data_IF_152119771159
#
_entry.id   IF_152119771159
#
_cell.length_a   1.000
_cell.length_b   1.000
_cell.length_c   1.000
_cell.angle_alpha   90.00
_cell.angle_beta   90.00
_cell.angle_gamma   90.00
#
_symmetry.space_group_name_H-M   'P 1'
#
loop_
_entity.id
_entity.type
_entity.pdbx_description
1 polymer ?
#
# COMPACT_ATOMS: atom_id res chain seq x y z
N UNK A 1 15.67 12.71 22.74
CA UNK A 1 15.19 11.14 23.06
C UNK A 1 15.01 10.02 22.12
N UNK A 2 15.10 8.37 22.91
CA UNK A 2 15.28 7.29 21.58
C UNK A 2 14.00 7.17 20.93
N UNK A 3 14.48 7.33 19.67
CA UNK A 3 13.96 6.18 18.92
C UNK A 3 13.39 4.90 19.31
N UNK A 4 12.25 4.28 18.82
CA UNK A 4 11.70 3.06 19.04
C UNK A 4 11.61 2.21 17.86
N UNK A 5 11.86 0.63 18.03
CA UNK A 5 11.76 -0.71 16.86
C UNK A 5 10.03 -0.73 16.76
N UNK A 6 10.08 -0.99 15.34
CA UNK A 6 8.68 -1.19 14.97
C UNK A 6 8.70 -2.40 13.99
N UNK A 7 8.79 -3.37 14.89
CA UNK A 7 8.32 -4.71 13.57
C UNK A 7 9.89 -5.28 13.33
N UNK A 8 10.01 -5.04 11.41
CA UNK A 8 11.18 -5.56 10.99
C UNK A 8 12.02 -4.25 10.61
N UNK A 9 11.42 -3.26 11.57
CA UNK A 9 12.74 -2.07 11.96
C UNK A 9 13.40 -2.19 13.17
N UNK A 10 14.16 -1.96 12.69
CA UNK A 10 15.02 -2.49 14.41
C UNK A 10 16.05 -1.16 14.47
N UNK A 11 15.46 -0.25 15.90
CA UNK A 11 16.31 0.82 15.82
C UNK A 11 17.42 0.32 17.24
N UNK A 12 18.87 0.88 16.00
CA UNK A 12 19.88 1.60 17.27
C UNK A 12 20.54 2.92 16.91
N UNK A 13 19.72 3.25 17.70
CA UNK A 13 20.15 5.28 17.63
C UNK A 13 19.87 5.97 16.18
N UNK A 14 18.74 5.21 16.14
CA UNK A 14 18.37 5.98 14.35
C UNK A 14 17.74 7.19 14.71
N UNK A 15 17.51 7.62 13.67
CA UNK A 15 17.58 9.60 13.49
C UNK A 15 16.44 9.20 12.58
N UNK A 16 15.06 9.14 12.69
CA UNK A 16 13.68 9.67 12.03
C UNK A 16 13.73 10.58 11.22
N UNK A 17 14.31 11.67 11.15
CA UNK A 17 13.89 13.29 11.12
C UNK A 17 14.94 13.70 9.75
N UNK A 18 16.50 13.70 10.31
CA UNK A 18 17.71 13.98 9.35
C UNK A 18 17.71 12.83 8.42
N UNK A 19 17.91 13.55 7.38
CA UNK A 19 18.07 12.29 5.84
C UNK A 19 17.76 13.52 4.71
N UNK A 20 18.25 12.99 3.50
CA UNK A 20 18.09 13.85 2.05
C UNK A 20 17.23 12.82 1.40
N UNK A 21 16.04 13.67 0.57
CA UNK A 21 15.27 13.08 -0.29
C UNK A 21 16.40 12.80 -1.57
N UNK A 22 16.35 11.89 -2.42
CA UNK A 22 16.84 11.15 -2.84
C UNK A 22 16.11 10.39 -4.58
N UNK A 23 15.97 11.28 -5.66
CA UNK A 23 15.34 11.02 -6.39
C UNK A 23 15.83 9.30 -7.38
N UNK A 24 14.72 8.43 -7.55
CA UNK A 24 14.86 7.20 -7.84
C UNK A 24 14.58 7.32 -9.45
N UNK A 25 15.78 6.99 -10.37
CA UNK A 25 15.57 7.26 -11.83
C UNK A 25 14.55 5.86 -12.32
N UNK A 26 14.98 4.87 -12.04
CA UNK A 26 14.29 3.69 -12.31
C UNK A 26 12.81 3.74 -11.92
N UNK A 27 12.60 4.15 -10.80
CA UNK A 27 10.85 4.60 -10.43
C UNK A 27 10.42 5.91 -11.17
N UNK A 28 11.12 6.92 -11.31
CA UNK A 28 10.77 7.94 -12.22
C UNK A 28 10.32 7.65 -14.15
N UNK A 29 11.46 7.06 -14.15
CA UNK A 29 11.18 6.58 -15.62
C UNK A 29 9.81 5.61 -16.12
N UNK A 30 9.87 4.32 -15.05
CA UNK A 30 8.42 3.75 -15.18
C UNK A 30 7.22 4.66 -14.48
N UNK A 31 6.91 5.27 -13.95
CA UNK A 31 5.56 5.99 -13.39
C UNK A 31 5.55 7.54 -14.38
N UNK A 32 6.75 7.77 -14.48
CA UNK A 32 6.35 8.96 -15.99
C UNK A 32 5.72 8.33 -17.29
N UNK A 33 6.11 7.26 -17.49
CA UNK A 33 6.22 6.72 -18.80
C UNK A 33 4.96 6.08 -19.01
N UNK A 34 4.41 5.31 -17.68
CA UNK A 34 2.82 4.73 -17.51
C UNK A 34 2.13 5.71 -17.27
N UNK A 35 2.12 7.03 -16.91
CA UNK A 35 1.24 8.09 -16.89
C UNK A 35 1.48 9.05 -17.92
N UNK A 36 2.50 9.38 -19.38
CA UNK A 36 2.68 9.74 -20.36
C UNK A 36 1.70 8.85 -21.38
N UNK A 37 1.66 7.37 -21.44
CA UNK A 37 0.92 6.30 -21.65
C UNK A 37 -0.62 6.59 -21.57
N UNK A 38 -1.01 6.57 -20.40
CA UNK A 38 -1.86 7.08 -19.75
C UNK A 38 -2.68 7.76 -20.33
N UNK A 39 -2.14 9.49 -20.07
CA UNK A 39 -2.45 10.90 -20.85
C UNK A 39 -2.40 10.83 -22.07
N UNK A 40 -1.59 10.41 -23.07
CA UNK A 40 -2.22 10.38 -24.53
C UNK A 40 -2.83 9.11 -25.05
N UNK A 41 -2.28 8.05 -25.01
CA UNK A 41 -2.88 6.93 -25.50
C UNK A 41 -4.09 6.57 -24.36
N UNK A 42 -4.67 6.72 -23.70
CA UNK A 42 -5.73 6.77 -22.68
C UNK A 42 -7.04 7.35 -23.88
N UNK A 43 -7.24 8.50 -23.96
CA UNK A 43 -7.98 9.17 -25.07
C UNK A 43 -7.91 8.38 -26.55
N UNK A 44 -7.03 8.66 -26.62
CA UNK A 44 -6.24 8.06 -27.91
C UNK A 44 -7.16 6.54 -28.70
N UNK A 45 -7.22 5.96 -27.02
CA UNK A 45 -7.29 4.10 -27.42
C UNK A 45 -8.58 4.37 -26.82
N UNK A 46 -9.60 5.10 -26.27
CA UNK A 46 -10.50 4.80 -25.64
C UNK A 46 -11.60 3.82 -26.32
N UNK A 47 -11.93 2.97 -25.66
CA UNK A 47 -13.26 2.04 -25.84
C UNK A 47 -14.35 1.61 -24.63
N UNK A 48 -15.70 1.79 -24.75
CA UNK A 48 -15.93 0.59 -23.61
C UNK A 48 -15.68 -0.16 -22.90
N UNK A 49 -14.87 -1.11 -24.01
CA UNK A 49 -14.43 -2.59 -23.29
C UNK A 49 -13.15 -2.46 -22.77
N UNK A 50 -12.24 -1.66 -23.17
CA UNK A 50 -11.01 -0.83 -22.65
C UNK A 50 -11.22 -0.30 -21.16
N UNK A 51 -12.48 0.57 -21.40
CA UNK A 51 -12.65 0.74 -19.95
C UNK A 51 -13.44 -0.47 -18.98
N UNK A 52 -14.08 -1.14 -19.20
CA UNK A 52 -14.39 -1.85 -18.23
C UNK A 52 -13.35 -3.13 -17.98
N UNK A 53 -12.24 -3.39 -18.69
CA UNK A 53 -11.06 -3.90 -18.49
C UNK A 53 -10.30 -2.90 -17.17
N UNK A 54 -10.22 -2.07 -17.54
CA UNK A 54 -9.29 -1.12 -16.75
C UNK A 54 -10.46 -1.13 -15.07
N UNK A 55 -11.33 -0.76 -15.10
CA UNK A 55 -12.38 -0.92 -13.89
C UNK A 55 -12.49 -2.31 -13.35
N UNK A 56 -12.16 -3.47 -13.94
CA UNK A 56 -12.24 -5.28 -13.52
C UNK A 56 -10.56 -5.51 -12.93
N UNK A 57 -9.42 -5.08 -13.90
CA UNK A 57 -8.50 -5.46 -13.10
C UNK A 57 -7.56 -4.35 -12.18
N UNK A 58 -8.37 -3.06 -12.14
CA UNK A 58 -7.99 -2.24 -10.81
C UNK A 58 -8.79 -2.79 -9.57
N UNK A 59 -10.00 -3.60 -9.50
CA UNK A 59 -10.68 -3.81 -8.98
C UNK A 59 -9.85 -5.17 -8.36
N UNK A 60 -9.53 -5.95 -8.89
CA UNK A 60 -8.76 -7.08 -8.56
C UNK A 60 -7.36 -6.92 -8.19
N UNK A 61 -6.84 -6.23 -8.81
CA UNK A 61 -5.34 -5.69 -7.88
C UNK A 61 -5.54 -4.89 -7.30
N UNK A 62 -5.92 -3.63 -7.16
CA UNK A 62 -6.43 -3.24 -5.71
C UNK A 62 -6.84 -3.64 -4.37
N UNK A 63 -8.03 -4.42 -4.38
CA UNK A 63 -8.40 -4.81 -3.62
C UNK A 63 -8.13 -6.27 -3.27
N UNK A 64 -7.75 -7.15 -3.93
CA UNK A 64 -7.28 -8.67 -3.67
C UNK A 64 -5.75 -8.50 -3.53
N UNK A 65 -4.98 -7.81 -4.65
CA UNK A 65 -4.25 -7.95 -4.62
C UNK A 65 -2.98 -6.95 -3.69
N UNK A 66 -3.33 -5.48 -3.53
CA UNK A 66 -2.39 -3.95 -2.53
C UNK A 66 -3.26 -4.66 -1.39
N UNK A 67 -4.62 -4.39 -1.08
CA UNK A 67 -5.44 -4.83 0.16
C UNK A 67 -5.11 -5.12 0.81
N UNK A 68 -5.62 -6.87 0.40
CA UNK A 68 -5.85 -8.07 0.94
C UNK A 68 -4.49 -8.59 0.57
N UNK A 69 -3.55 -8.79 -0.05
CA UNK A 69 -2.45 -9.63 -0.37
C UNK A 69 -1.56 -8.67 0.05
N UNK A 70 -0.93 -7.65 -0.44
CA UNK A 70 0.50 -6.94 0.08
C UNK A 70 0.30 -6.14 1.67
N UNK A 71 -0.98 -5.68 2.03
CA UNK A 71 -0.95 -4.98 3.26
C UNK A 71 -1.41 -5.57 4.17
N UNK A 72 -2.65 -6.17 4.31
CA UNK A 72 -2.86 -7.09 5.30
C UNK A 72 -2.38 -8.05 5.47
N UNK A 73 -1.90 -9.20 3.93
CA UNK A 73 -1.60 -10.31 4.57
C UNK A 73 0.22 -10.09 4.57
N UNK A 74 0.98 -9.83 3.64
CA UNK A 74 2.23 -9.98 3.66
C UNK A 74 2.78 -9.01 4.77
N UNK A 75 2.55 -7.68 4.76
CA UNK A 75 3.33 -6.72 5.73
C UNK A 75 2.63 -6.54 7.19
N UNK A 76 1.01 -6.70 7.29
CA UNK A 76 0.91 -6.58 8.57
C UNK A 76 0.49 -8.31 9.35
N UNK A 77 0.57 -8.76 8.70
CA UNK A 77 0.49 -10.54 8.60
C UNK A 77 -1.17 -10.72 9.70
N UNK A 78 -2.17 -10.11 9.02
CA UNK A 78 -3.29 -9.74 9.51
C UNK A 78 -4.11 -11.33 9.59
N UNK A 79 -3.57 -12.29 8.71
CA UNK A 79 -4.61 -13.46 8.81
C UNK A 79 -3.13 -14.49 8.00
N UNK A 80 -3.65 -15.51 7.69
CA UNK A 80 -2.59 -16.49 7.44
C UNK A 80 -3.44 -17.33 6.47
N UNK A 81 -3.20 -17.97 5.44
CA UNK A 81 -3.52 -18.37 4.28
C UNK A 81 -2.42 -19.95 3.76
N UNK A 82 -3.24 -20.61 2.78
CA UNK A 82 -1.86 -21.84 2.70
C UNK A 82 -1.34 -20.29 1.09
N UNK A 83 0.06 -20.85 1.28
CA UNK A 83 1.15 -20.37 0.53
C UNK A 83 0.83 -19.85 -1.22
N UNK A 84 0.07 -21.02 -1.73
CA UNK A 84 -0.35 -20.45 -2.80
C UNK A 84 -1.73 -19.72 -3.43
N UNK A 85 -2.26 -19.61 -2.14
CA UNK A 85 -3.02 -18.18 -1.88
C UNK A 85 -2.48 -17.05 -1.97
N UNK A 86 -1.24 -16.82 -1.03
CA UNK A 86 -0.35 -15.78 -0.66
C UNK A 86 0.03 -15.28 -1.84
N UNK A 87 0.96 -16.52 -2.29
CA UNK A 87 1.51 -16.23 -3.55
C UNK A 87 0.50 -15.39 -4.92
N UNK A 88 -0.67 -16.13 -4.89
CA UNK A 88 -1.65 -15.84 -6.23
C UNK A 88 -1.93 -14.25 -5.50
N UNK A 89 -2.17 -13.58 -4.15
CA UNK A 89 -2.79 -12.66 -3.71
C UNK A 89 -1.56 -11.34 -3.60
N UNK A 90 -0.12 -11.87 -3.59
CA UNK A 90 0.76 -10.99 -3.47
C UNK A 90 1.43 -10.49 -5.10
N UNK A 91 1.18 -11.18 -6.09
CA UNK A 91 1.36 -11.48 -7.28
C UNK A 91 0.23 -10.44 -7.81
N UNK A 92 -1.11 -10.58 -7.40
CA UNK A 92 -2.05 -9.20 -7.72
C UNK A 92 -1.12 -8.00 -7.51
N UNK A 93 -0.79 -8.42 -5.81
CA UNK A 93 -0.59 -6.76 -5.56
C UNK A 93 0.76 -6.24 -6.04
N UNK A 94 1.52 -6.99 -6.75
CA UNK A 94 2.71 -6.38 -7.20
C UNK A 94 1.94 -6.14 -8.75
N UNK A 95 1.38 -6.84 -9.25
CA UNK A 95 0.94 -6.44 -10.91
C UNK A 95 0.22 -4.64 -10.06
N UNK A 96 0.03 -3.85 -9.51
CA UNK A 96 -0.38 -2.12 -9.09
C UNK A 96 0.58 -1.76 -9.71
N UNK A 97 1.98 -1.83 -9.53
CA UNK A 97 3.18 -1.53 -10.34
C UNK A 97 4.02 -0.76 -9.45
N UNK A 98 4.01 -0.78 -8.21
CA UNK A 98 4.34 0.09 -7.47
C UNK A 98 5.97 -0.45 -7.04
N UNK A 99 5.99 -1.61 -6.47
CA UNK A 99 7.43 -2.17 -6.21
C UNK A 99 6.91 -3.69 -6.03
N UNK A 100 8.24 -4.66 -5.84
CA UNK A 100 8.03 -5.93 -5.75
C UNK A 100 7.80 -6.46 -4.04
N UNK A 101 7.95 -7.64 -3.70
CA UNK A 101 6.76 -8.02 -2.03
C UNK A 101 8.26 -7.16 -1.42
N UNK A 102 9.45 -7.23 -1.70
CA UNK A 102 10.65 -6.58 -0.28
C UNK A 102 10.45 -5.19 -0.47
N UNK A 103 10.82 -4.73 -1.87
CA UNK A 103 10.84 -3.15 -1.67
C UNK A 103 8.92 -2.40 -1.34
N UNK A 104 7.71 -3.32 -1.56
CA UNK A 104 6.84 -2.78 -0.71
C UNK A 104 6.57 -3.32 0.72
N UNK A 105 7.23 -4.15 1.48
CA UNK A 105 7.71 -4.94 2.91
C UNK A 105 8.42 -3.63 3.31
N UNK A 106 9.73 -2.81 2.70
CA UNK A 106 10.56 -1.97 3.10
C UNK A 106 10.15 -0.57 3.08
N UNK A 107 9.24 -0.02 2.06
CA UNK A 107 8.80 1.34 1.78
C UNK A 107 7.52 1.41 3.02
N UNK A 108 6.46 0.15 2.97
CA UNK A 108 5.67 0.70 3.81
C UNK A 108 6.20 0.55 5.45
N UNK A 109 6.93 -0.40 5.82
CA UNK A 109 7.31 -0.58 7.44
C UNK A 109 8.45 0.65 7.73
N UNK A 110 9.06 1.51 6.46
CA UNK A 110 10.11 2.51 6.85
C UNK A 110 9.13 3.37 7.62
N UNK A 111 8.22 3.79 6.73
CA UNK A 111 7.00 5.07 7.00
C UNK A 111 6.61 5.06 8.17
N UNK A 112 5.91 3.08 8.34
CA UNK A 112 5.48 2.91 9.67
C UNK A 112 6.52 3.26 10.78
N UNK A 113 7.75 2.92 10.73
CA UNK A 113 8.77 3.19 11.93
C UNK A 113 8.46 4.55 11.91
N UNK A 114 8.85 5.17 11.01
CA UNK A 114 9.03 6.82 11.03
C UNK A 114 8.21 7.69 11.90
N UNK A 115 6.81 7.34 11.03
CA UNK A 115 5.32 7.67 11.46
C UNK A 115 5.33 7.49 13.29
N UNK A 116 5.86 6.48 13.82
CA UNK A 116 5.57 6.28 14.81
C UNK A 116 6.67 6.89 16.03
N UNK A 117 7.45 7.17 15.62
CA UNK A 117 8.76 8.32 16.29
C UNK A 117 7.81 9.46 17.15
N UNK A 118 8.63 10.49 17.83
CA UNK A 118 7.92 12.03 18.23
C UNK A 118 7.91 12.41 17.14
N UNK A 119 8.75 12.25 15.73
CA UNK A 119 8.81 13.57 15.37
C UNK A 119 9.59 12.43 13.55
N UNK A 120 9.60 13.00 12.52
CA UNK A 120 10.04 11.84 11.47
C UNK A 120 9.97 13.53 10.52
N UNK A 121 10.92 12.81 9.04
CA UNK A 121 11.14 13.85 8.22
C UNK A 121 9.73 14.09 7.07
N UNK A 122 9.69 14.95 6.41
CA UNK A 122 8.45 15.43 5.80
C UNK A 122 8.32 15.04 5.16
N UNK A 123 8.59 13.98 3.93
CA UNK A 123 8.13 12.54 3.26
C UNK A 123 7.76 11.64 4.01
N UNK A 124 8.12 11.60 5.34
CA UNK A 124 6.77 10.41 6.01
C UNK A 124 5.63 11.17 6.26
N UNK A 125 5.92 12.15 6.67
CA UNK A 125 4.85 12.47 7.65
C UNK A 125 3.77 13.25 6.44
N UNK A 126 3.97 13.40 4.93
CA UNK A 126 3.48 14.34 3.86
C UNK A 126 2.97 15.42 4.08
N UNK A 127 4.17 16.34 4.75
CA UNK A 127 3.85 17.39 5.03
C UNK A 127 4.55 18.63 4.46
N UNK A 128 4.74 17.98 3.10
CA UNK A 128 5.35 19.12 1.97
C UNK A 128 3.90 19.51 1.31
N UNK A 129 4.19 20.70 0.89
CA UNK A 129 2.88 20.85 -0.06
C UNK A 129 2.64 19.51 -1.46
N UNK A 130 1.61 20.07 -1.88
CA UNK A 130 0.55 18.76 -2.61
C UNK A 130 1.36 18.20 -3.78
N UNK A 131 2.36 19.38 -4.96
CA UNK A 131 3.19 18.97 -5.82
C UNK A 131 4.47 18.44 -5.49
N UNK A 132 4.79 19.03 -4.39
CA UNK A 132 6.12 18.66 -3.43
C UNK A 132 6.47 17.23 -3.08
N UNK A 133 5.04 17.17 -2.15
CA UNK A 133 4.64 15.64 -1.77
C UNK A 133 4.37 14.61 -2.95
N UNK A 134 3.46 14.79 -3.80
CA UNK A 134 3.28 14.38 -5.14
C UNK A 134 4.61 13.60 -6.16
N UNK A 135 5.56 14.53 -6.01
CA UNK A 135 6.87 14.62 -6.57
C UNK A 135 7.73 13.40 -5.19
N UNK A 136 8.09 14.01 -4.32
CA UNK A 136 8.66 13.33 -3.19
C UNK A 136 7.98 12.04 -3.10
N UNK A 137 6.85 11.35 -3.36
CA UNK A 137 6.19 9.89 -2.82
C UNK A 137 6.34 9.13 -4.31
N UNK A 138 5.95 9.82 -5.34
CA UNK A 138 6.19 8.94 -6.04
C UNK A 138 7.75 8.74 -6.70
N UNK A 139 8.70 9.92 -7.12
CA UNK A 139 10.13 10.22 -7.59
C UNK A 139 10.87 9.68 -6.73
N UNK A 140 10.70 9.78 -5.43
CA UNK A 140 11.97 9.69 -4.53
C UNK A 140 11.91 8.58 -3.33
N UNK A 141 12.77 8.89 -2.27
CA UNK A 141 13.04 8.27 -1.35
C UNK A 141 13.39 8.69 -0.24
N UNK A 142 13.51 8.90 0.67
CA UNK A 142 14.86 9.47 1.86
C UNK A 142 15.88 9.14 2.10
N UNK A 143 17.05 9.32 2.18
CA UNK A 143 18.27 8.68 2.98
C UNK A 143 18.31 8.72 4.09
N UNK A 144 18.41 8.54 5.32
CA UNK A 144 18.56 8.88 6.30
C UNK A 144 19.61 9.02 6.96
N UNK A 145 19.95 9.84 7.54
CA UNK A 145 21.61 9.89 7.99
C UNK A 145 22.05 8.68 8.92
N UNK A 146 20.78 8.12 9.53
CA UNK A 146 21.17 7.12 10.97
C UNK A 146 19.52 6.16 10.83
N UNK A 147 19.69 5.41 9.45
CA UNK A 147 18.14 4.44 9.10
C UNK A 147 18.41 3.53 10.42
N UNK A 148 17.24 2.89 10.43
CA UNK A 148 16.78 1.42 11.60
C UNK A 148 17.39 0.19 10.90
N UNK A 149 17.66 -0.49 11.17
CA UNK A 149 18.00 -2.35 10.36
C UNK A 149 16.57 -2.49 10.28
N UNK A 150 16.61 -2.75 8.77
CA UNK A 150 15.48 -3.31 8.16
C UNK A 150 15.90 -4.98 8.54
N UNK A 151 15.09 -5.73 8.80
CA UNK A 151 15.64 -7.04 9.21
C UNK A 151 14.05 -7.90 8.35
N UNK A 152 14.13 -8.13 7.62
CA UNK A 152 13.05 -9.59 6.49
C UNK A 152 13.03 -10.29 7.93
N UNK A 153 11.98 -11.08 7.74
CA UNK A 153 12.06 -12.78 8.48
C UNK A 153 12.32 -13.94 7.74
N UNK A 154 12.73 -14.77 8.13
CA UNK A 154 13.92 -15.29 6.87
C UNK A 154 12.79 -16.40 6.21
N UNK A 155 12.06 -16.63 6.16
CA UNK A 155 10.63 -17.18 5.42
C UNK A 155 10.66 -16.67 4.20
N UNK A 156 10.46 -15.29 4.02
CA UNK A 156 10.01 -14.47 2.77
C UNK A 156 11.51 -14.34 2.58
N UNK A 157 12.49 -13.62 3.32
CA UNK A 157 13.98 -14.13 2.64
C UNK A 157 14.45 -14.71 1.68
N UNK A 158 13.91 -16.37 1.75
CA UNK A 158 14.17 -17.34 1.50
C UNK A 158 13.13 -18.11 0.22
N UNK A 159 12.41 -17.07 0.61
CA UNK A 159 11.28 -17.48 -0.83
C UNK A 159 11.51 -17.21 -1.89
N UNK A 160 11.70 -18.51 -3.09
CA UNK A 160 11.69 -18.43 -4.44
C UNK A 160 10.90 -17.15 -5.00
N UNK A 161 9.93 -17.10 -5.32
CA UNK A 161 8.74 -16.86 -5.63
C UNK A 161 8.75 -14.99 -5.60
N UNK A 162 8.83 -14.84 -4.40
CA UNK A 162 9.28 -13.74 -4.04
C UNK A 162 10.40 -12.88 -4.47
N UNK A 163 11.76 -13.41 -4.38
CA UNK A 163 12.61 -12.96 -5.51
C UNK A 163 12.62 -12.62 -6.65
N UNK A 164 11.83 -13.34 -7.39
CA UNK A 164 11.50 -13.47 -8.52
C UNK A 164 10.73 -12.09 -8.92
N UNK A 165 9.55 -12.45 -8.02
CA UNK A 165 8.73 -10.97 -8.13
C UNK A 165 9.45 -9.89 -8.37
N UNK A 166 10.42 -9.62 -6.67
CA UNK A 166 11.12 -8.94 -6.46
C UNK A 166 12.00 -8.19 -7.59
N UNK A 167 12.69 -9.28 -8.22
CA UNK A 167 14.02 -8.50 -9.17
C UNK A 167 12.99 -8.35 -10.91
N UNK A 168 11.66 -8.93 -11.14
CA UNK A 168 10.99 -8.42 -12.31
C UNK A 168 9.58 -8.02 -12.08
N UNK A 169 9.33 -6.98 -11.18
CA UNK A 169 8.06 -6.85 -10.26
C UNK A 169 7.30 -6.04 -12.04
N UNK A 170 8.45 -4.90 -12.45
CA UNK A 170 8.06 -4.23 -13.81
C UNK A 170 7.51 -4.67 -14.82
N UNK A 171 8.81 -6.11 -15.15
CA UNK A 171 8.51 -6.80 -16.43
C UNK A 171 6.97 -7.66 -16.26
N UNK A 172 6.49 -7.64 -15.00
CA UNK A 172 5.17 -8.98 -14.67
C UNK A 172 4.31 -8.29 -15.50
N UNK A 173 4.15 -6.70 -15.72
CA UNK A 173 3.20 -6.46 -16.21
C UNK A 173 3.24 -6.78 -18.27
N UNK A 174 4.30 -7.41 -18.79
CA UNK A 174 4.14 -7.85 -20.13
C UNK A 174 3.51 -9.31 -20.15
N UNK A 175 3.66 -10.14 -19.12
CA UNK A 175 2.45 -11.88 -19.64
C UNK A 175 1.15 -11.29 -19.37
N UNK A 176 0.76 -9.47 -18.42
CA UNK A 176 -0.83 -9.56 -18.74
C UNK A 176 -0.81 -8.83 -19.90
N UNK A 177 -0.09 -8.15 -20.24
CA UNK A 177 0.10 -6.51 -21.71
C UNK A 177 -0.08 -7.55 -22.83
N UNK A 178 0.41 -8.64 -23.10
CA UNK A 178 0.52 -10.11 -23.90
C UNK A 178 -0.88 -10.58 -24.09
N UNK A 179 -1.48 -10.48 -22.97
CA UNK A 179 -2.96 -11.61 -22.84
C UNK A 179 -3.95 -10.25 -23.51
N UNK A 180 -3.69 -9.18 -22.22
CA UNK A 180 -4.77 -8.18 -23.31
C UNK A 180 -4.69 -7.69 -24.19
N UNK A 181 -3.07 -7.49 -25.10
CA UNK A 181 -3.20 -7.36 -26.64
C UNK A 181 -3.81 -8.32 -27.22
N UNK A 182 -3.73 -9.48 -26.72
CA UNK A 182 -4.50 -10.84 -28.10
C UNK A 182 -6.00 -10.40 -27.32
N UNK A 183 -6.52 -10.37 -26.65
CA UNK A 183 -7.86 -10.37 -26.44
C UNK A 183 -8.63 -9.60 -27.03
N UNK A 184 -8.20 -7.97 -26.90
CA UNK A 184 -8.62 -6.98 -27.28
C UNK A 184 -7.91 -5.97 -27.53
N UNK A 185 -6.44 -6.15 -28.30
CA UNK A 185 -5.23 -5.02 -29.04
C UNK A 185 -5.13 -4.16 -28.03
N UNK A 186 -4.47 -2.91 -28.63
CA UNK A 186 -3.73 -2.26 -27.97
C UNK A 186 -4.34 -1.31 -27.10
N UNK A 187 -6.28 -0.72 -27.20
CA UNK A 187 -6.98 -0.26 -26.11
C UNK A 187 -6.87 -0.74 -24.62
N UNK A 188 -6.57 -2.09 -24.94
CA UNK A 188 -6.80 -2.84 -23.50
C UNK A 188 -5.74 -3.21 -22.93
N UNK A 189 -4.08 -2.59 -23.68
CA UNK A 189 -3.18 -3.11 -22.98
C UNK A 189 -2.77 -1.63 -22.47
N UNK A 190 -3.50 -0.17 -23.28
CA UNK A 190 -3.14 1.15 -22.69
C UNK A 190 -4.18 1.24 -21.71
N UNK A 191 -5.08 0.66 -21.43
CA UNK A 191 -6.12 0.63 -20.56
C UNK A 191 -5.86 -0.02 -19.10
N UNK A 192 -5.67 -1.51 -19.26
CA UNK A 192 -5.42 -2.74 -18.52
C UNK A 192 -4.01 -2.39 -17.92
N UNK A 193 -3.11 -1.83 -18.42
CA UNK A 193 -2.17 -1.67 -17.82
C UNK A 193 -1.69 -0.15 -17.49
N UNK A 194 -0.79 0.84 -18.32
CA UNK A 194 -0.68 2.08 -18.44
C UNK A 194 -1.97 2.88 -17.61
N UNK A 195 -3.42 2.90 -17.84
CA UNK A 195 -4.00 4.08 -17.46
C UNK A 195 -4.53 3.26 -16.06
N UNK A 196 -4.63 1.89 -15.96
CA UNK A 196 -4.55 0.76 -14.47
C UNK A 196 -3.35 1.74 -13.15
N UNK A 197 -2.49 1.32 -14.24
CA UNK A 197 -1.07 1.48 -13.29
C UNK A 197 -0.93 3.25 -12.34
N UNK A 198 -1.24 3.70 -13.55
CA UNK A 198 -1.10 5.20 -13.09
C UNK A 198 -2.27 5.66 -12.21
N UNK A 199 -3.42 5.46 -12.69
CA UNK A 199 -4.39 5.86 -11.60
C UNK A 199 -4.33 5.20 -9.79
N UNK A 200 -3.70 3.74 -9.78
CA UNK A 200 -3.48 3.18 -8.89
C UNK A 200 -2.56 3.52 -8.46
N UNK A 201 -1.27 4.00 -8.48
CA UNK A 201 -0.36 4.79 -8.01
C UNK A 201 -0.60 6.60 -7.47
N UNK A 202 -1.56 7.12 -8.35
CA UNK A 202 -1.75 8.80 -7.87
C UNK A 202 -2.79 8.22 -6.88
N UNK A 203 -3.71 7.17 -7.00
CA UNK A 203 -4.63 7.08 -5.88
C UNK A 203 -4.38 6.64 -4.28
N UNK A 204 -3.41 6.15 -4.16
CA UNK A 204 -2.34 5.77 -3.09
C UNK A 204 -1.46 6.55 -2.75
N UNK A 205 -0.97 7.11 -3.38
CA UNK A 205 -0.56 8.43 -2.91
C UNK A 205 -1.69 9.54 -2.28
N UNK A 206 -3.04 9.45 -3.30
CA UNK A 206 -4.01 10.88 -2.81
C UNK A 206 -4.31 10.58 -1.48
N UNK A 207 -4.64 9.12 -1.11
CA UNK A 207 -4.97 8.79 -0.15
C UNK A 207 -3.94 9.04 1.03
N UNK A 208 -2.55 8.60 1.28
CA UNK A 208 -1.50 8.88 1.75
C UNK A 208 -1.44 10.40 2.20
N UNK A 209 -1.68 11.23 0.60
CA UNK A 209 -1.64 12.75 1.47
C UNK A 209 -2.61 13.14 2.58
N UNK A 210 -4.24 12.60 1.41
CA UNK A 210 -4.59 13.19 2.51
C UNK A 210 -5.15 12.65 3.98
N UNK A 211 -4.96 11.34 4.29
CA UNK A 211 -5.45 10.55 5.00
C UNK A 211 -4.15 10.63 6.30
N UNK A 212 -2.46 11.58 6.42
CA UNK A 212 -1.70 11.54 7.33
C UNK A 212 -1.60 12.80 7.82
N UNK A 213 -2.96 14.16 7.07
CA UNK A 213 -2.71 15.40 7.66
C UNK A 213 -3.87 15.90 8.58
N UNK A 214 -4.86 15.56 8.16
CA UNK A 214 -6.45 15.98 8.87
C UNK A 214 -7.26 15.03 8.41
N UNK A 215 -8.53 15.13 9.15
CA UNK A 215 -9.96 14.41 9.02
C UNK A 215 -10.93 14.05 10.04
N UNK A 216 -11.58 12.94 9.61
CA UNK A 216 -12.03 12.19 10.61
C UNK A 216 -11.50 11.16 11.54
N UNK A 217 -11.21 11.26 12.24
CA UNK A 217 -10.48 10.50 13.40
C UNK A 217 -11.20 10.10 14.42
N UNK A 218 -11.35 8.70 14.55
CA UNK A 218 -11.96 8.32 15.82
C UNK A 218 -11.13 7.08 16.96
N UNK A 219 -9.94 7.08 15.98
CA UNK A 219 -8.79 6.87 17.58
C UNK A 219 -7.46 7.75 17.27
N UNK A 220 -7.30 8.06 18.19
CA UNK A 220 -5.67 8.66 18.47
C UNK A 220 -4.23 7.93 18.55
N UNK A 221 -2.94 8.00 18.56
CA UNK A 221 -2.29 7.41 19.57
C UNK A 221 -1.21 8.54 19.81
N UNK A 222 -1.29 8.38 21.13
CA UNK A 222 -0.22 9.48 21.80
C UNK A 222 1.25 8.80 21.54
N UNK A 223 2.15 10.08 21.63
CA UNK A 223 3.42 10.39 21.40
C UNK A 223 4.14 9.97 19.83
N UNK A 224 3.44 10.17 18.87
CA UNK A 224 3.37 9.78 17.29
C UNK A 224 3.88 10.97 16.47
N UNK A 225 4.35 11.17 15.54
CA UNK A 225 4.78 12.47 14.55
C UNK A 225 4.10 12.64 13.45
N UNK A 226 2.94 11.69 13.50
CA UNK A 226 1.64 11.31 12.31
C UNK A 226 0.83 10.97 13.04
N UNK A 227 -0.61 11.41 12.79
CA UNK A 227 -1.61 10.82 13.06
C UNK A 227 -2.59 10.07 11.70
N UNK A 228 -3.16 8.66 11.93
CA UNK A 228 -3.93 9.09 10.43
C UNK A 228 -5.31 9.42 10.84
N UNK A 229 -5.91 9.77 10.04
CA UNK A 229 -7.04 10.52 9.73
C UNK A 229 -8.06 9.41 8.24
N UNK A 230 -9.14 9.18 8.79
CA UNK A 230 -10.50 8.23 7.89
C UNK A 230 -10.73 9.43 6.85
N UNK A 231 -11.26 8.85 5.31
CA UNK A 231 -11.77 9.69 4.61
C UNK A 231 -12.61 8.53 4.29
N UNK A 232 -14.25 9.05 4.97
CA UNK A 232 -15.37 7.80 5.13
C UNK A 232 -15.78 7.80 3.72
N UNK A 233 -16.08 8.52 2.54
CA UNK A 233 -16.33 8.37 1.65
C UNK A 233 -15.75 7.73 0.39
N UNK A 234 -14.15 7.14 0.60
CA UNK A 234 -13.90 6.68 -0.63
C UNK A 234 -13.47 5.43 -0.11
N UNK A 235 -14.39 4.40 1.05
CA UNK A 235 -14.15 3.18 1.24
C UNK A 235 -14.49 2.17 0.30
N UNK A 236 -15.28 2.52 -0.74
CA UNK A 236 -15.49 2.34 -2.25
C UNK A 236 -14.68 2.07 -3.03
N UNK A 237 -13.98 3.06 -3.22
CA UNK A 237 -12.88 3.28 -4.06
C UNK A 237 -11.47 2.53 -3.72
N UNK A 238 -11.38 2.80 -2.27
CA UNK A 238 -9.87 2.51 -1.99
C UNK A 238 -10.28 0.58 -1.39
N UNK A 239 -11.31 0.51 -1.23
CA UNK A 239 -11.61 -1.00 -0.35
C UNK A 239 -11.18 -0.83 0.53
N UNK A 240 -11.31 -0.03 1.53
CA UNK A 240 -10.94 -0.27 2.55
C UNK A 240 -10.18 0.96 2.96
N UNK A 241 -8.73 0.84 2.39
CA UNK A 241 -7.52 1.21 2.99
C UNK A 241 -8.30 3.09 3.14
N UNK A 242 -9.26 3.52 2.60
CA UNK A 242 -9.26 4.98 3.11
C UNK A 242 -9.39 5.23 4.91
N UNK A 243 -9.73 4.12 5.29
CA UNK A 243 -9.87 3.93 7.03
C UNK A 243 -8.77 4.09 7.73
N UNK A 244 -7.95 5.05 7.67
CA UNK A 244 -6.24 5.05 7.83
C UNK A 244 -6.00 5.23 9.08
N UNK A 245 -6.93 6.05 9.88
CA UNK A 245 -6.91 6.19 11.08
C UNK A 245 -7.00 5.24 12.22
N UNK A 246 -7.79 4.39 11.51
CA UNK A 246 -8.60 2.94 12.26
C UNK A 246 -6.81 2.02 11.99
N UNK A 247 -6.74 2.19 10.61
CA UNK A 247 -6.15 1.02 10.34
C UNK A 247 -4.66 1.94 11.30
N UNK A 248 -3.99 3.05 11.69
CA UNK A 248 -3.27 3.55 12.38
C UNK A 248 -3.12 3.04 13.93
N UNK A 249 -4.42 3.09 13.94
CA UNK A 249 -5.08 2.51 15.72
C UNK A 249 -4.78 0.95 16.00
N UNK A 250 -4.75 0.23 14.81
CA UNK A 250 -5.10 -1.17 14.90
C UNK A 250 -3.94 -1.63 13.59
N UNK A 251 -2.93 -1.76 13.44
CA UNK A 251 -1.91 -2.03 12.58
C UNK A 251 -2.31 -3.43 12.07
N UNK A 252 -2.08 -4.11 12.91
CA UNK A 252 -2.68 -5.60 12.83
C UNK A 252 -3.85 -6.25 12.22
N UNK A 253 -4.59 -5.24 12.76
CA UNK A 253 -6.03 -5.38 12.51
C UNK A 253 -6.11 -6.42 10.23
N UNK A 254 -6.91 -7.01 10.22
CA UNK A 254 -7.79 -7.73 9.63
C UNK A 254 -8.34 -6.57 8.72
N UNK A 255 -9.45 -6.18 9.61
CA UNK A 255 -10.65 -5.13 9.47
C UNK A 255 -10.08 -3.68 9.60
N UNK A 256 -10.39 -3.19 8.26
CA UNK A 256 -9.54 -1.40 8.57
C UNK A 256 -10.93 -0.54 8.77
N UNK A 257 -11.94 -0.95 8.14
CA UNK A 257 -13.62 -0.17 8.42
C UNK A 257 -14.19 -0.63 9.56
N UNK A 258 -13.54 0.20 10.58
CA UNK A 258 -14.23 -0.78 12.25
C UNK A 258 -15.58 -0.22 12.70
N UNK A 259 -15.85 0.77 12.02
CA UNK A 259 -17.06 1.71 13.01
C UNK A 259 -18.29 1.60 11.67
N UNK A 260 -19.64 1.69 12.31
CA UNK A 260 -20.73 1.16 11.68
C UNK A 260 -20.57 2.19 10.27
N UNK A 261 -21.06 2.09 8.94
CA UNK A 261 -21.47 2.48 7.72
C UNK A 261 -19.84 2.65 6.97
N UNK A 262 -18.62 1.88 7.90
CA UNK A 262 -17.24 2.24 7.18
C UNK A 262 -17.27 0.84 5.81
N UNK A 263 -17.21 1.17 4.51
CA UNK A 263 -17.39 0.03 3.48
C UNK A 263 -15.81 -0.26 3.26
N UNK A 264 -15.58 -1.66 3.99
CA UNK A 264 -14.51 -2.30 3.84
C UNK A 264 -14.52 -3.47 3.05
N UNK A 265 -14.17 -3.78 1.81
CA UNK A 265 -14.38 -4.68 0.87
C UNK A 265 -13.30 -5.50 1.07
N UNK A 266 -12.24 -5.04 1.10
CA UNK A 266 -10.80 -5.59 1.36
C UNK A 266 -11.69 -6.97 2.46
N UNK A 267 -12.25 -6.74 3.80
CA UNK A 267 -12.52 -7.08 4.39
C UNK A 267 -13.73 -8.16 4.34
N UNK A 268 -14.74 -7.48 3.86
CA UNK A 268 -15.75 -8.83 3.07
C UNK A 268 -15.16 -9.97 2.15
N UNK A 269 -13.70 -9.71 1.54
CA UNK A 269 -12.94 -11.15 0.54
C UNK A 269 -11.97 -11.51 1.51
N UNK A 270 -11.54 -10.95 2.88
CA UNK A 270 -11.10 -12.12 3.57
C UNK A 270 -12.29 -13.04 4.68
N UNK A 271 -13.20 -12.24 4.92
CA UNK A 271 -14.45 -12.78 5.08
C UNK A 271 -14.78 -14.16 4.54
N UNK A 272 -14.92 -14.01 3.19
CA UNK A 272 -15.08 -14.82 2.42
C UNK A 272 -14.57 -15.97 2.08
N UNK A 273 -12.92 -15.72 2.02
CA UNK A 273 -12.02 -16.93 2.12
C UNK A 273 -12.21 -17.32 3.65
N UNK A 274 -12.28 -17.11 4.96
CA UNK A 274 -12.16 -17.46 6.20
C UNK A 274 -13.94 -18.94 5.99
N UNK A 275 -14.92 -17.93 5.63
CA UNK A 275 -15.78 -18.79 5.60
C UNK A 275 -15.62 -20.36 4.13
N UNK A 276 -15.04 -19.90 3.29
CA UNK A 276 -14.20 -21.04 2.59
C UNK A 276 -13.48 -21.66 2.91
N UNK A 277 -12.80 -21.92 4.55
CA UNK A 277 -11.68 -22.72 5.14
C UNK A 277 -10.26 -21.85 4.21
N UNK A 278 -10.38 -20.65 3.79
CA UNK A 278 -9.22 -20.05 3.04
C UNK A 278 -8.16 -19.20 3.48
N UNK A 279 -8.61 -18.56 5.06
CA UNK A 279 -8.12 -18.40 5.45
C UNK A 279 -8.09 -18.31 7.38
N UNK A 280 -7.41 -18.23 8.30
CA UNK A 280 -7.08 -18.47 9.74
C UNK A 280 -6.61 -17.82 10.05
N UNK A 281 -6.67 -17.70 11.69
CA UNK A 281 -5.77 -16.81 12.36
C UNK A 281 -5.98 -15.74 12.12
N UNK A 282 -7.31 -14.61 12.18
CA UNK A 282 -7.81 -13.73 11.47
C UNK A 282 -7.81 -12.81 12.52
N UNK A 283 -6.71 -11.32 12.98
CA UNK A 283 -6.50 -10.63 13.59
C UNK A 283 -7.71 -9.58 13.50
N UNK A 284 -8.71 -9.19 15.01
CA UNK A 284 -9.04 -7.73 14.77
C UNK A 284 -8.88 -7.08 16.21
N UNK A 285 -9.00 -5.59 16.60
CA UNK A 285 -8.62 -4.67 17.18
C UNK A 285 -8.92 -5.28 18.21
N UNK A 286 -9.97 -6.39 18.47
CA UNK A 286 -10.39 -7.09 20.13
C UNK A 286 -9.28 -8.25 20.30
N UNK A 287 -8.50 -8.88 19.27
CA UNK A 287 -7.96 -10.28 19.49
C UNK A 287 -6.33 -9.37 19.31
N UNK A 288 -5.95 -8.53 19.15
CA UNK A 288 -4.68 -7.81 18.94
C UNK A 288 -3.97 -7.23 20.50
N UNK A 289 -2.67 -7.67 20.29
CA UNK A 289 -2.29 -6.54 21.85
C UNK A 289 -2.41 -4.87 21.41
N UNK A 290 -3.33 -4.71 22.54
CA UNK A 290 -3.51 -3.31 22.98
C UNK A 290 -2.49 -2.36 22.72
N UNK A 291 -2.35 -1.40 21.72
CA UNK A 291 -1.67 -0.56 21.74
C UNK A 291 -1.48 0.23 22.85
N UNK A 292 -0.60 0.81 23.29
CA UNK A 292 -0.18 1.93 24.25
C UNK A 292 -0.52 3.70 23.87
N UNK A 293 -0.96 4.40 24.63
CA UNK A 293 -1.48 5.27 24.55
C UNK A 293 -2.64 6.11 23.07
N UNK A 294 -3.48 4.95 22.99
CA UNK A 294 -4.72 4.76 22.09
C UNK A 294 -5.94 5.21 23.18
N UNK A 295 -6.66 6.40 21.79
CA UNK A 295 -7.15 6.93 22.88
C UNK A 295 -8.55 6.74 21.78
N UNK A 296 -9.46 6.58 22.29
CA UNK A 296 -11.63 6.57 21.72
C UNK A 296 -11.84 7.95 21.64
N UNK A 297 -12.14 8.48 20.26
CA UNK A 297 -12.95 9.92 20.24
C UNK A 297 -14.60 9.66 19.81
N UNK A 298 -15.52 10.46 20.36
CA UNK A 298 -16.70 10.43 20.22
C UNK A 298 -16.60 11.05 18.90
N UNK A 299 -17.27 10.30 17.61
CA UNK A 299 -17.28 11.35 16.68
C UNK A 299 -18.63 11.18 15.79
#
# INVERSE_FOLDING_TARGET
MSSISTGRMIDNSSDPVKGRVVWMPAKSIWITAMTLIAIIGGPLTFTWSAFAVFILLTAITICLGHSVGMHRLLIHRSFSTHIWIEHFLVYLGMLVGMAGPFGMIHAHDIRDWAQRQRDCHDLYAHRRSFFIDAFWQMHCIVALDHPPRFVLEERERRDRFYRFLEATWMAQQIPLGLALFTLGGLPWVVWGIAVRISVSLTGHWLVGHFAHRAGHQGWSVDDVAVQGYNLPRFGLVTFGESFHGNHHAFPDSARLGIEPGQLDLGWYFIRLLARLGLASAIKLPHTIVPRRGLTRHCV
#
